data_IF_635441886943
#
_entry.id   IF_635441886943
#
_cell.length_a   1.000
_cell.length_b   1.000
_cell.length_c   1.000
_cell.angle_alpha   90.00
_cell.angle_beta   90.00
_cell.angle_gamma   90.00
#
_symmetry.space_group_name_H-M   'P 1'
#
loop_
_entity.id
_entity.type
_entity.pdbx_description
1 polymer ?
#
# COMPACT_ATOMS: atom_id res chain seq x y z
N UNK A 1 -2.71 10.79 -5.06
CA UNK A 1 -1.79 11.31 -3.86
C UNK A 1 -1.88 10.21 -2.62
N UNK A 2 -1.14 9.04 -2.98
CA UNK A 2 -0.77 8.45 -2.27
C UNK A 2 1.00 7.92 -2.78
N UNK A 3 1.93 7.70 -1.64
CA UNK A 3 3.14 7.31 -2.47
C UNK A 3 2.95 6.49 -3.74
N UNK A 4 4.08 6.73 -4.72
CA UNK A 4 4.50 6.54 -5.64
C UNK A 4 4.48 4.63 -5.28
N UNK A 5 3.57 3.35 -4.94
CA UNK A 5 3.92 2.58 -5.11
C UNK A 5 4.75 1.26 -5.40
N UNK A 6 5.06 2.23 -6.98
CA UNK A 6 5.99 1.42 -7.84
C UNK A 6 7.08 1.64 -7.72
N UNK A 7 7.68 2.84 -6.85
CA UNK A 7 9.08 3.36 -6.58
C UNK A 7 9.29 2.32 -5.30
N UNK A 8 8.21 2.00 -4.92
CA UNK A 8 8.56 1.50 -3.13
C UNK A 8 8.88 -0.16 -4.06
N UNK A 9 8.00 -0.61 -4.84
CA UNK A 9 8.25 -2.16 -5.41
C UNK A 9 9.53 -1.71 -5.94
N UNK A 10 10.27 -0.85 -7.14
CA UNK A 10 11.17 -0.76 -7.37
C UNK A 10 12.43 -0.91 -6.34
N UNK A 11 12.51 -0.01 -5.29
CA UNK A 11 13.30 0.10 -4.45
C UNK A 11 13.63 -1.70 -3.46
N UNK A 12 12.08 -2.35 -3.30
CA UNK A 12 12.02 -3.86 -2.94
C UNK A 12 12.86 -4.50 -3.61
N UNK A 13 12.97 -4.62 -5.00
CA UNK A 13 13.74 -5.10 -5.69
C UNK A 13 15.15 -5.43 -5.39
N UNK A 14 15.19 -3.90 -5.61
CA UNK A 14 16.82 -3.47 -5.33
C UNK A 14 16.96 -3.90 -4.13
N UNK A 15 16.52 -4.39 -2.62
CA UNK A 15 16.93 -4.40 -1.33
C UNK A 15 17.33 -5.59 -1.64
N UNK A 16 16.65 -6.77 -2.36
CA UNK A 16 16.59 -8.33 -2.20
C UNK A 16 17.54 -8.47 -3.28
N UNK A 17 18.47 -8.22 -4.15
CA UNK A 17 19.12 -7.83 -4.83
C UNK A 17 20.67 -7.59 -3.96
N UNK A 18 20.42 -6.34 -3.37
CA UNK A 18 21.53 -6.04 -2.51
C UNK A 18 22.03 -7.43 -1.05
N UNK A 19 21.33 -7.74 -0.93
CA UNK A 19 20.98 -8.77 -0.19
C UNK A 19 21.14 -10.34 -0.70
N UNK A 20 21.03 -10.56 -2.00
CA UNK A 20 21.41 -11.63 -2.63
C UNK A 20 22.86 -11.35 -2.95
N UNK A 21 23.54 -10.32 -3.36
CA UNK A 21 25.31 -10.01 -3.64
C UNK A 21 25.71 -10.27 -1.96
N UNK A 22 25.25 -9.92 -1.37
CA UNK A 22 25.95 -9.23 0.18
C UNK A 22 25.96 -10.58 0.66
N UNK A 23 25.34 -11.91 0.25
CA UNK A 23 25.43 -13.08 0.94
C UNK A 23 26.20 -13.94 -0.30
N UNK A 24 26.12 -13.90 -1.60
CA UNK A 24 27.43 -14.31 -2.26
C UNK A 24 28.68 -13.82 -1.87
N UNK A 25 28.80 -12.94 -1.78
CA UNK A 25 30.20 -12.01 -1.16
C UNK A 25 30.44 -12.85 -0.08
N UNK A 26 29.89 -13.10 0.44
CA UNK A 26 30.25 -13.76 1.94
C UNK A 26 30.49 -15.09 2.01
N UNK A 27 29.61 -15.55 0.96
CA UNK A 27 30.35 -17.55 0.77
C UNK A 27 31.34 -17.40 -0.11
N UNK A 28 31.62 -16.50 -0.83
CA UNK A 28 32.90 -16.45 -2.08
C UNK A 28 34.24 -15.97 -0.71
N UNK A 29 34.26 -15.27 0.00
CA UNK A 29 35.07 -14.97 0.93
C UNK A 29 35.63 -16.49 1.97
N UNK A 30 34.38 -16.75 2.32
CA UNK A 30 34.56 -18.26 3.00
C UNK A 30 35.22 -19.61 2.40
N UNK A 31 34.90 -19.39 0.86
CA UNK A 31 35.21 -20.57 -0.02
C UNK A 31 36.96 -20.32 -0.75
N UNK A 32 37.27 -18.67 -0.78
CA UNK A 32 38.25 -18.24 -0.62
C UNK A 32 39.72 -18.69 0.35
N UNK A 33 38.89 -18.59 1.41
CA UNK A 33 40.03 -18.81 2.18
C UNK A 33 39.93 -20.08 2.62
N UNK A 34 38.71 -21.06 2.92
CA UNK A 34 39.22 -22.53 2.35
C UNK A 34 40.07 -23.00 1.07
N UNK A 35 39.97 -22.86 0.01
CA UNK A 35 40.77 -22.92 -1.17
C UNK A 35 42.21 -22.80 -1.05
N UNK A 36 42.86 -21.97 -0.06
CA UNK A 36 44.17 -21.62 -0.15
C UNK A 36 45.15 -22.68 0.21
N UNK A 37 44.40 -23.99 0.88
CA UNK A 37 45.16 -25.44 1.95
C UNK A 37 46.57 -24.41 2.40
N UNK A 38 45.74 -23.34 3.27
CA UNK A 38 46.79 -22.58 4.42
C UNK A 38 46.51 -23.30 6.02
N UNK A 39 47.66 -23.75 6.26
CA UNK A 39 47.24 -24.47 7.64
C UNK A 39 47.63 -24.07 8.68
N UNK A 40 48.10 -25.32 10.07
CA UNK A 40 48.39 -24.24 11.05
C UNK A 40 47.76 -22.83 11.88
N UNK A 41 48.76 -22.99 13.42
CA UNK A 41 47.73 -21.62 14.29
C UNK A 41 47.23 -20.43 13.63
N UNK A 42 48.22 -19.89 13.00
CA UNK A 42 47.33 -18.82 11.77
C UNK A 42 46.44 -18.82 10.98
N UNK A 43 46.53 -19.70 10.29
CA UNK A 43 45.42 -20.17 9.58
C UNK A 43 44.16 -20.18 10.29
N UNK A 44 44.15 -21.28 11.38
CA UNK A 44 42.86 -21.27 12.30
C UNK A 44 42.25 -19.68 12.75
N UNK A 45 43.37 -18.92 13.04
CA UNK A 45 42.89 -17.48 13.49
C UNK A 45 42.76 -16.91 12.58
N UNK A 46 42.86 -16.78 11.05
CA UNK A 46 42.13 -16.60 9.72
C UNK A 46 40.81 -16.89 9.40
N UNK A 47 40.73 -18.25 9.51
CA UNK A 47 39.57 -18.90 9.95
C UNK A 47 38.53 -18.45 10.68
N UNK A 48 38.57 -18.61 11.36
CA UNK A 48 38.24 -18.01 12.87
C UNK A 48 37.49 -16.13 12.20
N UNK A 49 38.24 -15.63 11.82
CA UNK A 49 37.99 -14.20 11.52
C UNK A 49 36.74 -14.02 10.35
N UNK A 50 37.19 -14.86 9.46
CA UNK A 50 36.54 -14.91 8.41
C UNK A 50 35.24 -15.35 8.55
N UNK A 51 35.09 -16.46 9.20
CA UNK A 51 33.59 -16.92 9.77
C UNK A 51 32.98 -15.75 10.29
N UNK A 52 33.67 -15.34 11.35
CA UNK A 52 32.73 -13.99 12.28
C UNK A 52 32.55 -13.05 11.25
N UNK A 53 33.24 -12.36 10.26
CA UNK A 53 33.14 -11.46 9.15
C UNK A 53 32.06 -11.92 8.10
N UNK A 54 31.78 -13.21 7.64
CA UNK A 54 30.65 -14.01 6.77
C UNK A 54 29.48 -13.46 7.33
N UNK A 55 29.65 -14.53 8.69
CA UNK A 55 28.57 -14.12 9.52
C UNK A 55 27.48 -12.57 9.74
N UNK A 56 28.38 -11.64 10.46
CA UNK A 56 28.26 -10.56 10.10
C UNK A 56 27.57 -9.97 8.91
N UNK A 57 28.16 -9.93 7.37
CA UNK A 57 27.82 -10.16 6.32
C UNK A 57 26.27 -10.65 5.88
N UNK A 58 26.22 -12.23 6.27
CA UNK A 58 25.07 -12.62 6.18
C UNK A 58 23.94 -12.07 6.86
N UNK A 59 24.00 -11.67 8.43
CA UNK A 59 23.04 -10.39 9.23
C UNK A 59 22.45 -9.45 8.36
N UNK A 60 23.89 -9.04 8.07
CA UNK A 60 23.42 -7.42 7.03
C UNK A 60 22.32 -7.76 5.92
N UNK A 61 23.09 -8.71 4.82
CA UNK A 61 21.86 -9.60 3.89
C UNK A 61 20.61 -9.56 4.26
N UNK A 62 20.12 -10.50 5.62
CA UNK A 62 18.75 -10.37 6.59
C UNK A 62 18.19 -9.47 6.52
N UNK A 63 18.71 -8.61 7.04
CA UNK A 63 18.79 -6.92 6.96
C UNK A 63 17.92 -6.34 6.40
N UNK A 64 18.43 -6.67 4.80
CA UNK A 64 18.04 -5.93 3.93
C UNK A 64 16.66 -6.91 3.12
N UNK A 65 16.77 -7.96 3.66
CA UNK A 65 15.78 -9.22 3.13
C UNK A 65 14.39 -8.62 4.03
N UNK A 66 14.47 -8.48 5.21
CA UNK A 66 13.22 -7.93 6.54
C UNK A 66 13.01 -6.84 5.94
N UNK A 67 13.79 -5.67 5.94
CA UNK A 67 13.89 -4.41 5.18
C UNK A 67 12.47 -4.18 3.79
N UNK A 68 13.34 -5.24 2.81
CA UNK A 68 12.52 -5.36 1.40
C UNK A 68 10.98 -5.64 1.74
N UNK A 69 10.41 -6.86 2.89
CA UNK A 69 9.54 -7.51 3.03
C UNK A 69 8.39 -6.16 3.71
N UNK A 70 8.75 -5.98 4.11
CA UNK A 70 8.28 -4.46 5.16
C UNK A 70 7.91 -3.33 4.62
N UNK A 71 8.66 -3.16 3.28
CA UNK A 71 8.54 -2.32 2.36
C UNK A 71 7.13 -2.79 1.74
N UNK A 72 7.04 -4.04 0.78
CA UNK A 72 6.79 -4.66 0.22
C UNK A 72 4.80 -4.57 0.90
N UNK A 73 4.97 -5.13 1.79
CA UNK A 73 3.73 -4.94 2.96
C UNK A 73 2.88 -3.52 3.26
N UNK A 74 4.08 -3.09 3.07
CA UNK A 74 3.20 -0.94 2.93
C UNK A 74 2.82 -0.77 1.84
N UNK A 75 3.26 -0.90 0.52
CA UNK A 75 2.90 -0.33 -0.52
C UNK A 75 1.80 -1.79 -0.74
N UNK A 76 1.68 -2.98 -0.56
CA UNK A 76 0.00 -3.62 -0.40
C UNK A 76 -0.66 -2.48 0.47
N UNK A 77 -0.45 -2.35 1.84
CA UNK A 77 -1.22 -1.39 2.44
C UNK A 77 -1.78 0.01 1.78
N UNK A 78 -1.27 0.41 1.06
CA UNK A 78 -1.50 2.04 0.07
C UNK A 78 -2.08 1.29 -0.93
N UNK A 79 -1.64 0.82 -1.58
CA UNK A 79 -2.76 0.15 -2.43
C UNK A 79 -4.45 0.14 -2.23
N UNK A 80 -4.54 -0.73 -1.00
CA UNK A 80 -5.46 -1.15 -0.50
C UNK A 80 -6.27 -0.34 -0.19
N UNK A 81 -5.79 0.64 0.51
CA UNK A 81 -5.96 2.08 0.95
C UNK A 81 -7.01 2.63 0.20
N UNK A 82 -6.21 2.74 -1.15
CA UNK A 82 -6.47 4.08 -1.98
C UNK A 82 -7.20 3.20 -3.24
N UNK A 83 -7.07 1.85 -3.32
CA UNK A 83 -9.05 1.19 -3.84
C UNK A 83 -10.15 1.13 -2.82
N UNK A 84 -10.15 1.28 -1.86
CA UNK A 84 -10.87 1.32 -0.88
C UNK A 84 -11.37 2.84 -0.74
N UNK A 85 -10.85 3.96 -0.61
CA UNK A 85 -11.32 5.19 -1.25
C UNK A 85 -11.73 5.56 -2.66
N UNK A 86 -11.37 4.71 -3.80
CA UNK A 86 -11.81 5.06 -4.78
C UNK A 86 -12.93 4.40 -4.53
N UNK A 87 -13.61 3.14 -4.20
CA UNK A 87 -14.75 2.42 -4.41
C UNK A 87 -16.11 3.40 -3.57
N UNK A 88 -15.51 4.13 -2.19
CA UNK A 88 -16.36 4.78 -1.69
C UNK A 88 -16.47 6.09 -2.14
N UNK A 89 -15.44 6.85 -3.03
CA UNK A 89 -15.80 7.98 -3.90
C UNK A 89 -16.80 7.41 -4.84
N UNK A 90 -16.80 6.68 -5.41
CA UNK A 90 -17.51 6.12 -6.83
C UNK A 90 -18.58 5.86 -6.58
N UNK A 91 -19.35 5.05 -4.90
CA UNK A 91 -20.34 4.59 -4.79
C UNK A 91 -21.10 5.46 -4.11
N UNK A 92 -20.43 6.70 -3.24
CA UNK A 92 -21.49 8.04 -2.94
C UNK A 92 -21.62 9.03 -3.80
N UNK A 93 -20.47 9.07 -4.95
CA UNK A 93 -20.90 9.86 -6.09
C UNK A 93 -22.24 9.54 -7.25
N UNK A 94 -22.39 8.08 -7.06
CA UNK A 94 -23.42 7.25 -7.59
C UNK A 94 -24.45 7.76 -7.09
N UNK A 95 -24.81 7.98 -5.17
CA UNK A 95 -25.61 7.39 -4.66
C UNK A 95 -26.41 9.11 -4.80
N UNK A 96 -25.40 10.24 -4.72
CA UNK A 96 -25.75 11.28 -4.69
C UNK A 96 -26.17 11.78 -6.02
N UNK A 97 -25.97 11.31 -7.23
CA UNK A 97 -26.19 11.68 -8.59
C UNK A 97 -27.73 11.05 -9.02
N UNK A 98 -27.86 10.02 -8.18
CA UNK A 98 -28.97 9.41 -8.17
C UNK A 98 -30.16 9.95 -7.70
N UNK A 99 -30.14 10.65 -6.40
CA UNK A 99 -30.52 11.27 -5.28
C UNK A 99 -30.94 12.79 -6.10
N UNK A 100 -30.00 13.14 -6.41
CA UNK A 100 -30.48 14.42 -7.34
C UNK A 100 -31.42 14.23 -8.24
N UNK A 101 -31.11 13.08 -9.21
CA UNK A 101 -32.21 13.10 -10.26
C UNK A 101 -33.56 12.18 -10.13
N UNK A 102 -33.61 12.10 -8.70
CA UNK A 102 -34.99 11.67 -7.96
C UNK A 102 -35.65 13.20 -7.59
N UNK A 103 -34.78 13.69 -7.15
CA UNK A 103 -35.33 15.51 -6.52
C UNK A 103 -35.79 15.91 -7.79
N UNK A 104 -35.07 15.85 -8.61
CA UNK A 104 -35.56 16.78 -10.02
C UNK A 104 -36.71 16.29 -10.65
N UNK A 105 -36.46 14.83 -11.24
CA UNK A 105 -38.40 13.92 -11.05
C UNK A 105 -39.15 14.19 -10.55
N UNK A 106 -39.22 14.64 -9.03
CA UNK A 106 -40.04 15.15 -8.32
C UNK A 106 -40.83 16.40 -8.46
N UNK A 107 -39.57 17.43 -8.70
CA UNK A 107 -40.15 18.95 -9.04
C UNK A 107 -40.72 19.32 -9.86
N UNK A 108 -39.98 18.40 -11.26
CA UNK A 108 -40.57 18.41 -12.50
C UNK A 108 -42.26 18.05 -12.67
N UNK A 109 -42.82 16.85 -11.74
CA UNK A 109 -43.76 16.28 -11.71
C UNK A 109 -44.56 17.27 -10.99
N UNK A 110 -44.49 18.00 -9.94
CA UNK A 110 -45.25 19.09 -9.48
C UNK A 110 -45.33 19.94 -9.89
N UNK A 111 -44.68 20.31 -10.77
CA UNK A 111 -44.64 21.83 -11.80
C UNK A 111 -46.21 21.06 -12.71
N UNK A 112 -46.24 20.18 -13.02
CA UNK A 112 -47.53 19.51 -13.84
C UNK A 112 -48.34 19.54 -13.99
N UNK A 113 -49.23 20.36 -12.21
CA UNK A 113 -50.31 20.69 -11.47
C UNK A 113 -50.60 18.86 -11.12
N UNK A 114 -50.05 17.97 -10.84
CA UNK A 114 -50.09 16.94 -10.11
C UNK A 114 -50.38 16.82 -8.70
N UNK A 115 -50.58 16.34 -7.90
CA UNK A 115 -50.45 16.65 -5.93
C UNK A 115 -48.89 16.42 -5.69
N UNK A 116 -48.58 17.18 -4.75
CA UNK A 116 -47.76 17.94 -4.50
C UNK A 116 -47.03 16.34 -4.24
N UNK A 117 -45.68 15.84 -4.36
CA UNK A 117 -45.51 15.03 -3.58
C UNK A 117 -43.88 15.52 -3.42
N UNK A 118 -43.71 15.32 -1.92
CA UNK A 118 -42.17 15.83 -0.81
C UNK A 118 -41.26 14.85 -1.27
N UNK A 119 -40.35 15.08 -1.51
CA UNK A 119 -38.67 14.10 -1.67
C UNK A 119 -38.57 13.79 -0.55
N UNK A 120 -37.35 12.80 -0.84
CA UNK A 120 -37.39 11.74 0.55
C UNK A 120 -36.53 12.06 1.50
N UNK A 121 -36.43 12.60 2.49
CA UNK A 121 -35.54 13.31 3.50
C UNK A 121 -34.54 12.76 3.54
N UNK A 122 -33.60 10.97 2.78
CA UNK A 122 -32.67 10.65 2.46
C UNK A 122 -32.31 10.75 1.41
N UNK A 123 -32.80 11.30 0.41
CA UNK A 123 -32.50 11.91 -0.92
C UNK A 123 -32.06 13.62 -0.76
N UNK A 124 -32.90 14.40 0.34
CA UNK A 124 -32.11 15.38 0.28
C UNK A 124 -30.77 15.49 0.95
N UNK A 125 -30.94 14.22 2.23
CA UNK A 125 -29.44 14.57 2.77
C UNK A 125 -28.44 13.92 1.69
N UNK A 126 -28.66 13.30 1.26
CA UNK A 126 -27.71 13.05 -0.13
C UNK A 126 -26.64 14.22 -0.71
N UNK A 127 -28.34 14.50 -1.18
CA UNK A 127 -28.49 15.78 -1.99
C UNK A 127 -27.34 17.15 -1.74
N UNK A 128 -27.54 17.16 -0.27
CA UNK A 128 -26.76 18.23 -0.23
C UNK A 128 -25.36 17.34 0.75
N UNK A 129 -24.92 16.38 0.78
CA UNK A 129 -23.69 15.86 0.50
C UNK A 129 -22.27 16.41 -0.15
N UNK A 130 -21.12 17.36 1.05
CA UNK A 130 -20.19 18.03 0.22
C UNK A 130 -19.27 16.82 0.35
N UNK A 131 -19.08 16.18 -0.34
CA UNK A 131 -17.52 15.36 -1.06
C UNK A 131 -16.55 15.60 -0.94
N UNK A 132 -15.69 15.15 0.08
CA UNK A 132 -13.78 15.10 0.25
C UNK A 132 -13.40 14.99 -1.18
N UNK A 133 -12.19 16.00 -1.15
CA UNK A 133 -11.57 16.60 -2.53
C UNK A 133 -11.08 14.50 -2.97
N UNK A 134 -10.90 14.87 -4.41
CA UNK A 134 -10.77 13.05 -4.92
C UNK A 134 -9.80 12.29 -4.45
N UNK A 135 -9.47 11.14 -4.13
CA UNK A 135 -8.55 10.73 -3.27
C UNK A 135 -8.25 10.59 -1.95
N UNK A 136 -8.67 12.11 -1.61
CA UNK A 136 -8.52 12.07 0.04
C UNK A 136 -8.54 10.89 1.06
N UNK A 137 -8.24 11.34 2.00
CA UNK A 137 -8.23 10.15 3.30
C UNK A 137 -9.43 9.78 3.88
N UNK A 138 -9.91 10.85 4.18
CA UNK A 138 -11.44 11.67 4.56
C UNK A 138 -12.61 11.05 3.91
N UNK A 139 -12.61 9.94 2.60
CA UNK A 139 -13.13 8.92 2.34
C UNK A 139 -13.73 8.23 3.02
N UNK A 140 -12.76 7.74 3.59
CA UNK A 140 -12.53 6.21 5.13
C UNK A 140 -13.80 6.70 5.99
N UNK A 141 -13.23 8.28 6.10
CA UNK A 141 -14.46 8.43 7.06
C UNK A 141 -15.85 8.57 6.90
N UNK A 142 -16.30 8.78 5.61
CA UNK A 142 -17.86 9.18 4.95
C UNK A 142 -18.58 8.64 5.81
N UNK A 143 -19.50 8.71 6.41
CA UNK A 143 -20.92 8.25 6.62
C UNK A 143 -22.60 9.11 6.11
N UNK A 144 -23.04 7.89 5.03
CA UNK A 144 -24.02 8.63 4.69
C UNK A 144 -24.93 7.53 4.27
N UNK A 145 -26.28 8.09 4.75
CA UNK A 145 -27.50 6.88 4.39
C UNK A 145 -27.34 6.43 3.09
N UNK A 146 -27.22 4.98 3.57
CA UNK A 146 -27.03 3.46 2.78
C UNK A 146 -25.95 3.43 2.16
N UNK A 147 -24.56 3.81 3.23
CA UNK A 147 -23.39 3.51 2.73
C UNK A 147 -23.16 2.25 3.22
N UNK A 148 -23.37 0.84 2.85
CA UNK A 148 -22.85 -0.42 3.71
C UNK A 148 -21.28 -0.23 3.69
N UNK A 149 -20.59 -0.36 4.93
CA UNK A 149 -19.32 -1.06 4.89
C UNK A 149 -19.13 -2.90 4.95
#
# INVERSE_FOLDING_TARGET
MYGDTELIRRRVSALRDQGAEVRALADELVARVEGLGWSGRAADAMTERVSDRARHLRAAADGHVSAADALASHAEAVDAATDDIDAVETRVTAMVADARSRIAAIAAANEDGRPAVTPDPTDEALAAFVAPPRGHRDWLDVDVPGLER
#
